data_IF_990935016901
#
_entry.id   IF_990935016901
#
_cell.length_a   1.000
_cell.length_b   1.000
_cell.length_c   1.000
_cell.angle_alpha   90.00
_cell.angle_beta   90.00
_cell.angle_gamma   90.00
#
_symmetry.space_group_name_H-M   'P 1'
#
loop_
_entity.id
_entity.type
_entity.pdbx_description
1 polymer ?
#
# COMPACT_ATOMS: atom_id res chain seq x y z
N UNK A 1 17.24 40.26 -30.50
CA UNK A 1 16.35 39.16 -30.70
C UNK A 1 17.18 38.44 -29.53
N UNK A 2 16.43 38.39 -28.01
CA UNK A 2 16.51 37.93 -27.08
C UNK A 2 16.26 36.56 -26.68
N UNK A 3 17.76 36.16 -26.83
CA UNK A 3 17.29 34.69 -26.14
C UNK A 3 16.56 34.31 -25.13
N UNK A 4 15.79 33.55 -24.86
CA UNK A 4 14.93 32.70 -23.67
C UNK A 4 15.77 31.31 -23.31
N UNK A 5 16.55 31.73 -22.05
CA UNK A 5 17.18 30.59 -21.38
C UNK A 5 16.05 29.82 -20.48
N UNK A 6 15.91 28.80 -21.08
CA UNK A 6 14.80 28.38 -20.45
C UNK A 6 15.27 26.88 -19.51
N UNK A 7 14.95 27.25 -18.74
CA UNK A 7 15.53 26.17 -17.41
C UNK A 7 14.88 24.57 -17.26
N UNK A 8 16.36 24.12 -18.06
CA UNK A 8 16.05 22.52 -17.62
C UNK A 8 16.00 21.76 -16.59
N UNK A 9 14.53 21.44 -16.25
CA UNK A 9 14.23 20.46 -15.13
C UNK A 9 14.47 19.04 -15.22
N UNK A 10 15.65 18.81 -14.74
CA UNK A 10 16.14 17.18 -15.03
C UNK A 10 15.33 16.93 -14.05
N UNK A 11 15.11 15.32 -14.63
CA UNK A 11 13.97 14.41 -13.17
C UNK A 11 15.40 14.34 -12.48
N UNK A 12 14.85 14.85 -10.91
CA UNK A 12 16.01 14.33 -9.59
C UNK A 12 15.40 12.92 -9.89
N UNK A 13 15.96 11.57 -9.88
CA UNK A 13 15.90 10.53 -9.14
C UNK A 13 14.98 10.23 -7.64
N UNK A 14 13.86 10.38 -7.51
CA UNK A 14 12.83 10.22 -6.97
C UNK A 14 13.23 8.44 -6.42
N UNK A 15 13.85 8.27 -4.96
CA UNK A 15 13.67 7.18 -4.56
C UNK A 15 12.78 6.22 -4.45
N UNK A 16 12.49 5.24 -4.39
CA UNK A 16 11.39 4.10 -4.91
C UNK A 16 10.57 4.08 -3.23
N UNK A 17 9.27 4.29 -3.83
CA UNK A 17 8.49 4.23 -2.35
C UNK A 17 8.68 2.75 -1.55
N UNK A 18 8.91 2.63 -0.77
CA UNK A 18 8.25 1.66 0.20
C UNK A 18 7.18 0.94 0.00
N UNK A 19 7.05 -0.59 0.21
CA UNK A 19 6.46 -1.51 -0.48
C UNK A 19 5.99 -2.72 0.28
N UNK A 20 4.47 -3.02 0.95
CA UNK A 20 4.57 -4.54 1.25
C UNK A 20 3.86 -5.31 0.58
N UNK A 21 4.21 -6.35 0.21
CA UNK A 21 2.78 -7.30 -0.42
C UNK A 21 2.12 -8.06 0.71
N UNK A 22 0.45 -8.44 0.01
CA UNK A 22 -0.26 -8.70 1.24
C UNK A 22 -1.46 -9.92 0.18
N UNK A 23 -0.61 -10.78 0.96
CA UNK A 23 -1.96 -12.25 0.40
C UNK A 23 -3.54 -11.66 0.73
N UNK A 24 -4.20 -11.38 0.41
CA UNK A 24 -5.64 -12.09 1.03
C UNK A 24 -5.65 -13.31 0.39
N UNK A 25 -5.95 -14.27 1.59
CA UNK A 25 -6.54 -15.39 1.54
C UNK A 25 -7.97 -15.49 0.94
N UNK A 26 -9.00 -15.08 1.19
CA UNK A 26 -9.96 -14.59 1.00
C UNK A 26 -10.60 -14.39 -0.94
N UNK A 27 -9.25 -14.01 -0.97
CA UNK A 27 -9.39 -13.91 -2.60
C UNK A 27 -8.52 -14.53 -3.28
N UNK A 28 -7.61 -15.04 -2.83
CA UNK A 28 -6.22 -15.83 -3.21
C UNK A 28 -5.66 -15.34 -4.17
N UNK A 29 -5.39 -13.87 -3.62
CA UNK A 29 -4.63 -12.59 -4.57
C UNK A 29 -3.80 -12.01 -3.96
N UNK A 30 -2.63 -11.78 -4.60
CA UNK A 30 -1.36 -10.78 -3.70
C UNK A 30 -1.36 -9.56 -4.47
N UNK A 31 -1.55 -8.86 -3.29
CA UNK A 31 -1.20 -6.93 -3.73
C UNK A 31 0.13 -6.28 -2.95
N UNK A 32 0.10 -5.98 -4.11
CA UNK A 32 1.52 -4.86 -3.27
C UNK A 32 0.91 -3.31 -3.29
N UNK A 33 1.56 -2.84 -1.71
CA UNK A 33 0.64 -2.04 -1.00
C UNK A 33 1.79 -0.89 -1.06
N UNK A 34 1.72 0.14 -1.25
CA UNK A 34 2.58 1.01 -1.02
C UNK A 34 2.79 1.38 -0.32
N UNK A 35 3.49 2.31 0.94
CA UNK A 35 3.49 3.22 2.05
C UNK A 35 3.01 4.06 1.43
N UNK A 36 2.12 4.74 2.49
CA UNK A 36 1.39 6.30 2.64
C UNK A 36 2.03 6.93 1.98
N UNK A 37 1.77 8.44 1.38
CA UNK A 37 2.65 9.50 1.50
C UNK A 37 3.05 9.77 2.73
N UNK A 38 2.05 10.05 3.82
CA UNK A 38 2.35 10.61 5.11
C UNK A 38 3.39 9.78 6.08
N UNK A 39 3.96 8.34 5.36
CA UNK A 39 4.48 7.71 5.50
C UNK A 39 3.81 6.99 6.73
N UNK A 40 2.77 7.36 7.43
CA UNK A 40 2.12 6.77 8.43
C UNK A 40 1.96 5.02 8.68
N UNK A 41 1.91 4.15 7.07
CA UNK A 41 1.28 2.96 7.09
C UNK A 41 1.10 2.46 5.53
N UNK A 42 0.54 1.54 5.71
CA UNK A 42 0.25 0.69 4.25
C UNK A 42 -1.33 1.21 4.29
N UNK A 43 -2.07 1.09 3.25
CA UNK A 43 -3.63 0.76 3.19
C UNK A 43 -3.76 -0.31 2.03
N UNK A 44 -4.37 -1.68 2.07
CA UNK A 44 -4.25 -2.26 1.45
C UNK A 44 -6.00 -2.47 1.40
N UNK A 45 -6.39 -2.64 0.39
CA UNK A 45 -7.86 -2.85 0.14
C UNK A 45 -8.06 -4.81 -0.68
N UNK A 46 -8.71 -5.46 -0.06
CA UNK A 46 -9.15 -6.61 -1.12
C UNK A 46 -9.85 -6.28 -2.47
N UNK A 47 -9.48 -6.97 -3.48
CA UNK A 47 -10.08 -7.03 -5.04
C UNK A 47 -11.59 -7.81 -4.82
N UNK A 48 -12.34 -8.63 -3.74
CA UNK A 48 -12.89 -9.45 -3.85
C UNK A 48 -14.35 -8.64 -2.53
N UNK A 49 -13.66 -9.02 -1.65
CA UNK A 49 -14.36 -8.17 -0.20
C UNK A 49 -14.65 -7.01 -0.23
N UNK A 50 -14.01 -6.10 -1.03
CA UNK A 50 -13.87 -4.53 -0.67
C UNK A 50 -13.15 -4.28 0.59
N UNK A 51 -12.68 -4.51 1.36
CA UNK A 51 -12.24 -4.35 2.89
C UNK A 51 -11.40 -3.65 2.99
N UNK A 52 -10.56 -2.91 4.01
CA UNK A 52 -9.92 -1.65 3.62
C UNK A 52 -9.20 -2.56 4.85
N UNK A 53 -7.89 -3.05 4.71
CA UNK A 53 -6.84 -3.14 5.98
C UNK A 53 -5.37 -2.34 6.06
N UNK A 54 -5.34 -1.71 7.20
CA UNK A 54 -4.15 -0.30 7.57
C UNK A 54 -3.00 -1.25 8.35
N UNK A 55 -1.81 -1.18 7.93
CA UNK A 55 -1.04 -1.98 8.46
C UNK A 55 0.10 -0.53 8.89
N UNK A 56 -0.07 -0.21 10.55
CA UNK A 56 0.69 1.02 11.21
C UNK A 56 2.54 0.56 10.94
N UNK A 57 3.05 1.61 10.77
CA UNK A 57 4.12 1.28 10.83
C UNK A 57 4.98 1.89 12.24
N UNK A 58 5.14 0.60 13.19
CA UNK A 58 5.37 0.93 14.37
C UNK A 58 7.31 1.59 14.70
N UNK A 59 7.53 2.78 15.72
CA UNK A 59 9.38 2.88 16.06
C UNK A 59 9.93 1.66 15.77
N UNK A 60 10.96 2.05 15.13
CA UNK A 60 11.76 0.52 14.81
C UNK A 60 11.37 -0.49 13.37
N UNK A 61 10.34 0.12 12.61
CA UNK A 61 9.81 -1.03 11.58
C UNK A 61 9.70 -2.68 11.94
N UNK A 62 8.87 -2.87 10.76
CA UNK A 62 9.32 -4.33 10.72
C UNK A 62 9.93 -4.50 9.48
N UNK A 63 11.04 -5.70 9.98
CA UNK A 63 11.47 -6.13 8.26
C UNK A 63 10.54 -6.94 7.46
N UNK A 64 9.74 -7.56 7.94
CA UNK A 64 8.78 -8.21 6.96
C UNK A 64 8.14 -7.48 6.49
N UNK A 65 8.21 -8.57 4.81
CA UNK A 65 7.56 -7.73 3.80
C UNK A 65 6.11 -8.36 3.37
N UNK A 66 6.28 -8.94 3.56
CA UNK A 66 5.06 -10.24 3.22
C UNK A 66 3.78 -10.43 4.84
N UNK A 67 2.38 -10.16 4.13
CA UNK A 67 1.76 -10.49 5.12
C UNK A 67 0.45 -11.59 4.58
N UNK A 68 0.53 -12.43 5.34
CA UNK A 68 -1.16 -13.09 4.74
C UNK A 68 -2.36 -12.99 5.77
N UNK A 69 -3.72 -12.30 5.21
CA UNK A 69 -4.70 -11.70 6.02
C UNK A 69 -5.88 -12.61 5.44
N UNK A 70 -6.82 -12.83 6.01
CA UNK A 70 -7.79 -13.59 6.30
C UNK A 70 -9.02 -11.91 6.52
N UNK A 71 -9.92 -11.82 5.28
CA UNK A 71 -10.91 -10.73 5.09
C UNK A 71 -11.81 -11.56 6.37
N UNK A 72 -12.03 -11.43 7.62
CA UNK A 72 -12.31 -11.85 8.58
C UNK A 72 -14.09 -11.30 9.16
N UNK A 73 -15.23 -11.08 8.64
CA UNK A 73 -16.48 -10.65 8.63
C UNK A 73 -17.05 -10.61 7.20
N UNK A 74 -16.93 -10.88 6.37
CA UNK A 74 -17.81 -11.38 5.38
C UNK A 74 -18.90 -12.22 5.24
N UNK A 75 -19.57 -12.69 6.26
CA UNK A 75 -20.84 -12.76 6.43
C UNK A 75 -21.26 -11.78 7.16
N UNK A 76 -22.69 -11.03 7.47
CA UNK A 76 -23.59 -11.09 8.07
C UNK A 76 -23.79 -12.16 9.04
N UNK A 77 -22.96 -11.80 10.44
CA UNK A 77 -23.12 -12.79 11.09
C UNK A 77 -24.43 -13.31 11.41
N UNK A 78 -24.67 -14.02 10.89
CA UNK A 78 -26.17 -15.05 10.75
C UNK A 78 -26.92 -15.14 12.46
N UNK A 79 -27.81 -14.15 12.58
CA UNK A 79 -28.75 -14.66 13.98
C UNK A 79 -29.20 -15.61 13.43
N UNK A 80 -28.66 -16.95 14.39
CA UNK A 80 -30.30 -18.42 14.52
C UNK A 80 -30.51 -17.91 15.75
#
# INVERSE_FOLDING_TARGET
>A
MSSIDRPSSSPQPRSPRPWIGVRFVCAGAYQRVFRDADGSGYLARCPVCSKCLRFKVAPGGSKERFYEVTCQGGLPARVE
#
